data_IF_022029283029
#
_entry.id   IF_022029283029
#
_cell.length_a   1.000
_cell.length_b   1.000
_cell.length_c   1.000
_cell.angle_alpha   90.00
_cell.angle_beta   90.00
_cell.angle_gamma   90.00
#
_symmetry.space_group_name_H-M   'P 1'
#
loop_
_entity.id
_entity.type
_entity.pdbx_description
1 polymer ?
#
# COMPACT_ATOMS: atom_id res chain seq x y z
N UNK A 1 20.88 -14.17 17.24
CA UNK A 1 20.32 -13.44 17.34
C UNK A 1 19.37 -13.39 15.88
N UNK A 2 18.11 -14.02 16.21
CA UNK A 2 16.90 -13.77 15.21
C UNK A 2 16.91 -12.44 15.10
N UNK A 3 17.07 -11.73 14.00
CA UNK A 3 16.85 -10.32 13.28
C UNK A 3 15.67 -10.29 13.04
N UNK A 4 14.92 -9.79 13.78
CA UNK A 4 13.35 -9.72 13.33
C UNK A 4 13.03 -8.88 11.88
N UNK A 5 12.49 -9.98 11.16
CA UNK A 5 12.51 -8.90 9.89
C UNK A 5 11.37 -8.28 10.37
N UNK A 6 11.41 -6.49 10.02
CA UNK A 6 10.52 -5.88 10.43
C UNK A 6 9.35 -5.71 9.00
N UNK A 7 8.25 -5.89 9.64
CA UNK A 7 7.23 -5.64 8.30
C UNK A 7 7.88 -5.19 7.38
N UNK A 8 7.21 -5.44 5.82
CA UNK A 8 7.79 -4.97 4.72
C UNK A 8 6.79 -3.82 4.69
N UNK A 9 5.95 -3.47 5.43
CA UNK A 9 5.15 -1.92 5.31
C UNK A 9 5.14 -1.44 6.63
N UNK A 10 6.37 -1.52 7.88
CA UNK A 10 6.29 -0.69 8.68
C UNK A 10 6.20 1.02 8.39
N UNK A 11 5.85 1.73 8.95
CA UNK A 11 6.29 3.05 8.84
C UNK A 11 7.00 3.57 9.46
N UNK A 12 8.10 4.64 9.74
CA UNK A 12 8.97 5.51 11.00
C UNK A 12 9.39 7.06 10.86
N UNK A 13 9.59 7.47 11.69
CA UNK A 13 9.74 8.90 11.83
C UNK A 13 11.48 8.29 12.16
N UNK A 14 12.07 9.75 11.32
CA UNK A 14 13.84 9.37 11.02
C UNK A 14 13.77 10.65 12.39
N UNK A 15 14.57 10.07 13.71
CA UNK A 15 14.56 10.68 14.89
C UNK A 15 16.23 11.41 14.80
N UNK A 16 17.44 10.82 13.84
CA UNK A 16 18.33 11.56 13.49
C UNK A 16 19.06 11.13 12.41
N UNK A 17 20.34 11.92 11.83
CA UNK A 17 21.05 11.73 10.37
C UNK A 17 22.15 11.74 11.12
N UNK A 18 22.87 10.85 11.34
CA UNK A 18 24.65 11.37 11.18
C UNK A 18 25.31 11.15 9.67
N UNK A 19 26.14 12.61 9.54
CA UNK A 19 26.68 12.27 8.48
C UNK A 19 27.77 11.93 8.23
N UNK A 20 28.69 11.79 9.33
CA UNK A 20 29.89 11.36 9.83
C UNK A 20 29.75 9.72 9.15
N UNK A 21 29.15 9.33 10.22
CA UNK A 21 29.32 7.56 10.18
C UNK A 21 27.85 7.15 8.58
N UNK A 22 27.60 8.00 8.43
CA UNK A 22 26.48 8.03 7.30
C UNK A 22 25.29 6.76 7.80
N UNK A 23 25.04 7.43 8.71
CA UNK A 23 23.55 6.76 9.24
C UNK A 23 22.38 7.43 9.78
N UNK A 24 21.29 6.67 9.49
CA UNK A 24 19.82 6.76 9.73
C UNK A 24 19.17 6.32 11.15
N UNK A 25 19.01 7.23 11.97
CA UNK A 25 17.86 6.22 12.98
C UNK A 25 16.29 6.40 12.63
N UNK A 26 15.65 5.45 12.97
CA UNK A 26 14.22 5.23 12.34
C UNK A 26 13.95 4.85 13.97
N UNK A 27 12.95 5.18 14.34
CA UNK A 27 11.94 5.22 15.01
C UNK A 27 10.53 4.75 14.44
N UNK A 28 10.16 3.50 14.75
CA UNK A 28 9.02 2.39 14.30
C UNK A 28 8.41 2.78 15.61
N UNK A 29 7.50 3.17 16.08
CA UNK A 29 6.23 3.35 17.06
C UNK A 29 7.03 2.69 18.57
N UNK A 30 7.50 3.21 19.01
CA UNK A 30 8.98 3.15 19.95
C UNK A 30 10.14 2.05 19.72
N UNK A 31 10.13 1.74 18.39
CA UNK A 31 11.44 0.71 18.52
C UNK A 31 12.53 1.08 17.05
N UNK A 32 13.21 1.43 17.84
CA UNK A 32 14.24 2.03 17.05
C UNK A 32 15.32 1.12 16.02
N UNK A 33 15.82 1.31 15.03
CA UNK A 33 16.90 0.92 14.11
C UNK A 33 17.34 1.77 13.70
N UNK A 34 18.61 1.48 13.25
CA UNK A 34 19.44 2.60 12.78
C UNK A 34 20.13 1.75 11.43
N UNK A 35 19.78 2.55 10.50
CA UNK A 35 20.47 1.62 8.83
C UNK A 35 21.91 2.62 8.22
N UNK A 36 22.31 1.67 7.91
CA UNK A 36 23.57 2.31 6.96
C UNK A 36 23.29 2.95 5.69
N UNK A 37 24.35 2.88 5.08
CA UNK A 37 24.39 3.37 3.53
C UNK A 37 23.65 2.20 3.19
N UNK A 38 24.72 1.05 3.29
CA UNK A 38 23.52 0.21 2.46
C UNK A 38 22.73 -0.76 2.70
N UNK A 39 21.87 -0.16 3.96
CA UNK A 39 20.76 -0.35 4.30
C UNK A 39 19.66 0.31 4.10
N UNK A 40 19.89 2.00 3.31
CA UNK A 40 19.08 3.09 3.02
C UNK A 40 18.56 2.55 1.90
N UNK A 41 18.80 1.64 0.85
CA UNK A 41 18.07 1.00 -0.47
C UNK A 41 16.93 0.66 -0.12
N UNK A 42 16.84 -0.10 0.82
CA UNK A 42 15.39 -0.86 1.60
C UNK A 42 14.25 0.07 2.00
N UNK A 43 14.94 1.50 2.08
CA UNK A 43 13.56 2.61 2.78
C UNK A 43 13.48 3.77 1.99
N UNK A 44 11.71 3.87 1.56
CA UNK A 44 11.36 4.81 1.00
C UNK A 44 10.57 5.92 1.69
N UNK A 45 10.17 7.18 0.82
CA UNK A 45 9.82 8.25 1.54
C UNK A 45 8.69 7.54 1.18
N UNK A 46 7.93 7.80 3.00
CA UNK A 46 6.78 7.70 3.36
C UNK A 46 5.62 8.72 3.28
N UNK A 47 5.45 10.73 2.55
CA UNK A 47 5.11 11.30 2.51
C UNK A 47 3.84 11.28 1.54
N UNK A 48 3.91 10.07 0.88
CA UNK A 48 2.75 9.11 -0.08
C UNK A 48 2.89 7.81 -0.45
N UNK A 49 1.88 7.58 -0.29
CA UNK A 49 2.25 5.87 -0.28
C UNK A 49 0.89 5.16 -1.50
N UNK A 50 1.27 4.40 -1.76
CA UNK A 50 0.47 3.95 -3.00
C UNK A 50 -0.99 2.94 -1.80
N UNK A 51 -2.03 3.03 -2.65
CA UNK A 51 -3.42 2.54 -2.29
C UNK A 51 -2.80 1.07 -2.11
N UNK A 52 -2.16 0.48 -3.08
CA UNK A 52 -1.95 -1.05 -3.02
C UNK A 52 -0.95 -1.18 -1.24
N UNK A 53 -0.42 -0.22 -0.75
CA UNK A 53 0.68 -0.52 0.63
C UNK A 53 -0.01 0.22 1.44
N UNK A 54 -0.91 0.96 1.35
CA UNK A 54 -1.76 1.57 2.35
C UNK A 54 -3.21 -0.09 2.75
N UNK A 55 -3.21 -1.06 1.99
CA UNK A 55 -3.94 -1.85 2.46
C UNK A 55 -3.89 -2.72 3.64
N UNK A 56 -4.88 -2.89 4.43
CA UNK A 56 -3.99 -2.77 6.42
C UNK A 56 -4.32 -1.85 7.10
N UNK A 57 -3.69 -0.54 6.60
CA UNK A 57 -3.70 0.59 7.42
C UNK A 57 -4.84 1.22 7.69
N UNK A 58 -5.30 2.19 8.18
CA UNK A 58 -6.03 3.16 8.26
C UNK A 58 -5.83 4.52 9.01
N UNK A 59 -6.19 5.63 8.24
CA UNK A 59 -5.60 6.63 8.66
C UNK A 59 -7.37 7.94 8.91
N UNK A 60 -6.77 8.80 9.75
CA UNK A 60 -7.84 9.32 10.12
C UNK A 60 -8.07 10.49 8.84
N UNK A 61 -7.26 10.93 8.14
CA UNK A 61 -7.53 11.35 6.48
C UNK A 61 -6.68 10.87 5.56
N UNK A 62 -8.07 10.86 4.38
CA UNK A 62 -6.64 9.88 3.08
C UNK A 62 -7.07 11.32 2.22
N UNK A 63 -6.01 11.65 1.61
CA UNK A 63 -6.02 12.50 0.48
C UNK A 63 -5.69 11.24 -0.92
N UNK A 64 -6.53 11.13 -2.14
CA UNK A 64 -6.71 10.12 -3.15
C UNK A 64 -6.12 11.36 -4.10
N UNK A 65 -5.24 11.18 -4.84
CA UNK A 65 -5.15 11.67 -6.51
C UNK A 65 -5.54 11.46 -7.18
N UNK A 66 -6.22 11.66 -8.45
CA UNK A 66 -6.87 10.83 -9.17
C UNK A 66 -6.76 12.02 -10.45
N UNK A 67 -5.57 11.78 -11.01
CA UNK A 67 -5.47 12.81 -12.26
C UNK A 67 -5.25 12.33 -13.42
N UNK A 68 -5.59 11.15 -13.89
CA UNK A 68 -5.57 9.92 -15.00
C UNK A 68 -4.28 9.44 -15.25
N UNK A 69 -3.63 8.93 -16.30
CA UNK A 69 -2.61 7.84 -16.37
C UNK A 69 -2.68 6.63 -17.05
N UNK A 70 -2.48 5.47 -16.36
CA UNK A 70 -2.71 3.79 -16.49
C UNK A 70 -3.80 3.78 -16.59
N UNK A 71 -4.49 3.66 -17.51
CA UNK A 71 -5.70 3.08 -17.55
C UNK A 71 -6.07 2.07 -17.07
N UNK A 72 -5.60 0.84 -16.89
CA UNK A 72 -5.18 -0.41 -16.32
C UNK A 72 -5.67 -0.24 -14.88
N UNK A 73 -4.94 1.04 -14.22
CA UNK A 73 -5.08 1.30 -12.54
C UNK A 73 -6.48 1.76 -12.33
N UNK A 74 -7.53 2.32 -13.10
CA UNK A 74 -8.28 3.05 -12.91
C UNK A 74 -9.64 1.97 -12.93
N UNK A 75 -9.82 1.54 -11.93
CA UNK A 75 -10.75 0.23 -11.96
C UNK A 75 -11.41 1.07 -10.26
N UNK A 76 -13.06 0.69 -10.02
CA UNK A 76 -13.74 0.79 -9.05
C UNK A 76 -13.38 0.25 -7.71
N UNK A 77 -12.64 -0.96 -7.71
CA UNK A 77 -12.06 -1.61 -6.64
C UNK A 77 -10.54 -0.39 -5.82
N UNK A 78 -9.78 -0.11 -6.53
CA UNK A 78 -9.08 0.62 -6.14
C UNK A 78 -9.27 1.85 -5.20
N UNK A 79 -10.40 2.84 -5.87
CA UNK A 79 -11.16 3.73 -5.38
C UNK A 79 -11.71 3.21 -4.51
N UNK A 80 -12.23 2.65 -4.23
CA UNK A 80 -13.13 1.73 -3.20
C UNK A 80 -12.19 1.40 -1.62
N UNK A 81 -10.98 0.69 -2.43
CA UNK A 81 -9.62 0.48 -1.25
C UNK A 81 -9.43 1.83 -0.39
N UNK A 82 -9.18 2.73 -1.29
CA UNK A 82 -8.33 3.84 -1.05
C UNK A 82 -8.95 4.81 0.02
N UNK A 83 -10.66 4.77 -0.48
CA UNK A 83 -11.84 5.56 0.33
C UNK A 83 -11.76 5.02 1.79
N UNK A 84 -12.17 2.93 1.53
CA UNK A 84 -12.42 3.07 2.89
C UNK A 84 -11.12 2.96 4.13
N UNK A 85 -9.40 3.27 3.39
CA UNK A 85 -8.58 3.47 4.72
C UNK A 85 -8.75 4.90 5.49
N UNK A 86 -9.61 5.73 4.92
CA UNK A 86 -9.91 7.32 5.90
C UNK A 86 -11.18 6.99 6.86
N UNK A 87 -10.87 7.23 8.43
CA UNK A 87 -11.72 7.22 9.44
C UNK A 87 -12.91 8.21 9.59
N UNK A 88 -12.17 9.58 9.06
CA UNK A 88 -13.49 10.60 9.41
C UNK A 88 -13.43 11.38 7.83
N UNK A 89 -12.79 11.69 6.97
CA UNK A 89 -12.27 12.13 6.09
C UNK A 89 -11.83 11.40 4.88
N UNK A 90 -11.97 11.47 3.57
CA UNK A 90 -11.87 11.70 2.26
C UNK A 90 -11.52 13.03 1.22
N UNK A 91 -10.52 13.18 1.04
CA UNK A 91 -10.66 14.59 0.06
C UNK A 91 -10.38 13.69 -1.53
N UNK A 92 -10.59 14.07 -2.18
CA UNK A 92 -10.31 13.71 -3.93
C UNK A 92 -9.91 14.51 -4.47
N UNK A 93 -8.49 14.96 -5.13
CA UNK A 93 -8.12 16.10 -5.89
C UNK A 93 -7.77 15.44 -7.09
N UNK A 94 -8.04 15.84 -8.15
CA UNK A 94 -7.68 15.56 -9.57
C UNK A 94 -8.90 15.47 -10.47
N UNK A 95 -9.07 14.98 -11.85
CA UNK A 95 -10.27 14.77 -12.75
C UNK A 95 -11.44 14.42 -12.30
N UNK A 96 -12.48 14.99 -12.34
CA UNK A 96 -14.10 14.42 -12.32
C UNK A 96 -14.13 13.58 -12.77
N UNK A 97 -13.95 13.91 -14.50
CA UNK A 97 -13.64 12.80 -15.25
C UNK A 97 -13.23 11.54 -15.25
N UNK A 98 -11.88 11.30 -15.09
CA UNK A 98 -10.99 10.13 -14.56
C UNK A 98 -11.89 9.47 -13.18
N UNK A 99 -12.20 10.61 -12.01
CA UNK A 99 -13.23 9.68 -11.29
C UNK A 99 -14.39 9.17 -11.52
N UNK A 100 -15.27 9.90 -12.32
CA UNK A 100 -16.42 8.97 -13.29
C UNK A 100 -16.16 7.83 -13.78
N UNK A 101 -15.00 7.49 -14.54
CA UNK A 101 -14.34 6.75 -15.42
C UNK A 101 -14.07 5.39 -14.54
N UNK A 102 -13.51 5.95 -13.22
CA UNK A 102 -13.06 4.63 -12.38
C UNK A 102 -14.16 3.88 -11.49
N UNK A 103 -15.20 5.04 -11.37
CA UNK A 103 -16.63 4.32 -10.56
C UNK A 103 -17.53 3.42 -11.77
N UNK A 104 -17.45 3.72 -13.04
CA UNK A 104 -17.96 3.02 -14.08
C UNK A 104 -16.95 1.43 -14.41
N UNK A 105 -15.78 1.97 -14.23
CA UNK A 105 -14.62 0.71 -14.43
C UNK A 105 -14.78 -0.61 -13.46
N UNK A 106 -15.99 -1.53 -13.70
CA UNK A 106 -15.82 -2.63 -12.87
C UNK A 106 -15.08 -3.74 -13.44
N UNK A 107 -14.05 -3.46 -14.22
CA UNK A 107 -13.53 -4.34 -14.76
C UNK A 107 -12.46 -5.68 -13.14
N UNK A 108 -13.07 -6.49 -12.95
CA UNK A 108 -12.31 -7.58 -11.86
C UNK A 108 -11.23 -8.41 -12.93
N UNK A 109 -10.08 -8.51 -12.37
CA UNK A 109 -8.99 -9.00 -12.52
C UNK A 109 -9.24 -10.86 -11.98
N UNK A 110 -10.33 -10.89 -13.37
CA UNK A 110 -10.84 -12.72 -12.78
C UNK A 110 -8.80 -13.68 -12.64
N UNK A 111 -9.09 -13.67 -11.71
CA UNK A 111 -8.42 -14.93 -10.64
C UNK A 111 -7.99 -16.22 -11.62
N UNK A 112 -7.79 -16.66 -12.11
CA UNK A 112 -7.27 -17.73 -12.49
C UNK A 112 -6.79 -18.76 -11.69
N UNK A 113 -7.60 -19.24 -10.76
CA UNK A 113 -6.90 -19.99 -9.73
C UNK A 113 -8.16 -21.49 -10.22
N UNK A 114 -7.25 -22.66 -10.31
CA UNK A 114 -7.47 -23.71 -10.34
C UNK A 114 -8.45 -24.75 -8.99
N UNK A 115 -8.90 -23.73 -7.89
CA UNK A 115 -9.45 -24.24 -6.91
C UNK A 115 -10.67 -24.97 -7.03
N UNK A 116 -11.49 -24.04 -8.16
CA UNK A 116 -12.97 -24.72 -8.61
C UNK A 116 -12.63 -25.58 -8.97
N UNK A 117 -11.76 -26.40 -10.27
CA UNK A 117 -11.39 -27.54 -10.90
C UNK A 117 -11.00 -28.37 -10.01
N UNK A 118 -10.15 -28.39 -8.94
CA UNK A 118 -9.77 -29.14 -7.51
C UNK A 118 -10.50 -29.23 -6.50
N UNK A 119 -11.73 -28.70 -6.25
CA UNK A 119 -12.83 -28.37 -5.39
C UNK A 119 -13.82 -29.62 -6.22
N UNK A 120 -14.32 -29.62 -7.42
CA UNK A 120 -14.45 -31.00 -8.33
C UNK A 120 -14.15 -32.27 -7.98
N UNK A 121 -13.19 -32.07 -8.72
CA UNK A 121 -12.28 -33.49 -8.04
C UNK A 121 -12.23 -34.06 -7.14
N UNK A 122 -12.14 -33.38 -6.08
CA UNK A 122 -12.20 -33.80 -4.70
C UNK A 122 -13.96 -34.96 -4.27
N UNK A 123 -14.69 -33.70 -5.08
CA UNK A 123 -16.15 -34.32 -4.62
C UNK A 123 -16.19 -35.52 -5.38
N UNK A 124 -16.26 -35.34 -7.07
CA UNK A 124 -16.14 -36.51 -7.74
C UNK A 124 -15.37 -37.59 -7.08
N UNK A 125 -14.53 -37.57 -6.56
CA UNK A 125 -13.42 -38.86 -5.62
C UNK A 125 -14.33 -38.98 -4.88
N UNK A 126 -15.12 -38.98 -3.86
CA UNK A 126 -15.83 -38.92 -2.81
C UNK A 126 -17.11 -39.86 -2.75
#
# INVERSE_FOLDING_TARGET
RRQRQMCIRDRGIIIAVNKILKTVTIDFEGRIAVYDKQMLDNLELAYAITVHKSQGSEFDVVILTVFGGFDKLYYRNLLYTGVTRAKSCVCIVGSVHTFQEMIANEQEQKRYSGLKDRIKEVYELA
#
